data_IF_061537852200
#
_entry.id   IF_061537852200
#
_cell.length_a   1.000
_cell.length_b   1.000
_cell.length_c   1.000
_cell.angle_alpha   90.00
_cell.angle_beta   90.00
_cell.angle_gamma   90.00
#
_symmetry.space_group_name_H-M   'P 1'
#
loop_
_entity.id
_entity.type
_entity.pdbx_description
1 polymer ?
#
# COMPACT_ATOMS: atom_id res chain seq x y z
N UNK A 1 15.56 -36.99 6.42
CA UNK A 1 15.84 -36.07 7.42
C UNK A 1 15.91 -34.73 6.98
N UNK A 2 15.17 -34.53 6.48
CA UNK A 2 14.71 -32.84 5.79
C UNK A 2 14.10 -31.95 6.66
N UNK A 3 13.34 -32.73 7.36
CA UNK A 3 12.44 -31.81 8.26
C UNK A 3 13.07 -30.64 9.44
N UNK A 4 14.46 -31.02 9.93
CA UNK A 4 14.89 -30.13 11.02
C UNK A 4 15.54 -28.83 10.77
N UNK A 5 15.65 -28.75 9.37
CA UNK A 5 16.45 -27.53 9.02
C UNK A 5 15.70 -26.09 9.01
N UNK A 6 13.90 -26.25 9.13
CA UNK A 6 12.93 -25.33 9.19
C UNK A 6 12.60 -25.12 10.06
N UNK A 7 13.35 -25.24 11.93
CA UNK A 7 13.14 -24.50 13.03
C UNK A 7 13.86 -23.80 13.94
N UNK A 8 14.78 -23.11 13.16
CA UNK A 8 15.51 -21.87 13.57
C UNK A 8 14.96 -20.23 12.80
N UNK A 9 14.68 -20.15 14.49
CA UNK A 9 13.62 -18.40 13.89
C UNK A 9 14.86 -17.38 13.59
N UNK A 10 16.01 -17.66 13.60
CA UNK A 10 16.89 -16.68 12.45
C UNK A 10 17.06 -16.96 11.12
N UNK A 11 17.01 -18.69 10.75
CA UNK A 11 16.99 -18.66 9.16
C UNK A 11 15.73 -17.95 8.44
N UNK A 12 14.44 -18.09 9.26
CA UNK A 12 12.95 -17.66 9.20
C UNK A 12 13.09 -16.34 8.51
N UNK A 13 13.79 -15.22 9.68
CA UNK A 13 13.99 -13.91 9.59
C UNK A 13 14.63 -13.67 8.47
N UNK A 14 15.86 -14.19 7.84
CA UNK A 14 16.21 -13.91 6.83
C UNK A 14 15.65 -14.20 5.32
N UNK A 15 15.04 -15.47 5.41
CA UNK A 15 14.16 -15.88 4.67
C UNK A 15 13.40 -14.70 4.28
N UNK A 16 12.29 -14.31 5.00
CA UNK A 16 11.69 -13.10 5.41
C UNK A 16 11.73 -11.94 4.92
N UNK A 17 13.44 -10.93 5.48
CA UNK A 17 14.11 -10.38 4.88
C UNK A 17 14.15 -10.47 3.26
N UNK A 18 14.70 -11.36 2.74
CA UNK A 18 15.12 -11.12 1.23
C UNK A 18 13.73 -11.20 0.32
N UNK A 19 12.72 -12.17 0.62
CA UNK A 19 11.41 -11.75 0.33
C UNK A 19 11.00 -10.48 0.03
N UNK A 20 10.98 -10.04 1.20
CA UNK A 20 10.46 -8.63 1.25
C UNK A 20 11.58 -7.33 0.55
N UNK A 21 12.83 -8.31 0.20
CA UNK A 21 13.53 -6.74 -0.33
C UNK A 21 13.58 -6.84 -1.45
N UNK A 22 13.41 -8.02 -2.23
CA UNK A 22 13.16 -8.42 -3.68
C UNK A 22 11.78 -8.01 -3.94
N UNK A 23 10.50 -8.07 -3.13
CA UNK A 23 9.27 -7.86 -3.12
C UNK A 23 9.41 -5.83 -3.60
N UNK A 24 10.20 -5.21 -2.88
CA UNK A 24 10.05 -3.88 -2.72
C UNK A 24 11.19 -3.35 -3.55
N UNK A 25 12.11 -4.17 -4.34
CA UNK A 25 12.67 -3.81 -5.70
C UNK A 25 12.15 -3.75 -7.14
N UNK A 26 10.88 -4.59 -6.99
CA UNK A 26 10.20 -5.14 -8.36
C UNK A 26 8.90 -3.61 -8.15
N UNK A 27 8.39 -3.23 -6.97
CA UNK A 27 7.64 -2.01 -6.69
C UNK A 27 8.38 -0.85 -6.89
N UNK A 28 9.48 -0.88 -6.77
CA UNK A 28 10.01 0.47 -7.10
C UNK A 28 10.81 0.45 -8.50
N UNK A 29 11.02 -0.50 -9.13
CA UNK A 29 11.11 -0.63 -10.19
C UNK A 29 9.81 -0.54 -11.50
N UNK A 30 8.23 -0.40 -11.11
CA UNK A 30 7.01 0.29 -11.75
C UNK A 30 6.99 1.96 -11.16
N UNK A 31 8.03 2.56 -10.49
CA UNK A 31 7.90 4.04 -10.27
C UNK A 31 6.85 4.41 -9.14
N UNK A 32 7.47 5.54 -8.51
CA UNK A 32 6.19 6.14 -7.49
C UNK A 32 4.94 6.57 -8.23
N UNK A 33 4.83 7.16 -9.01
CA UNK A 33 3.44 7.77 -9.79
C UNK A 33 2.77 5.79 -10.29
N UNK A 34 3.20 5.52 -10.52
CA UNK A 34 2.41 3.94 -10.81
C UNK A 34 1.85 3.45 -9.57
N UNK A 35 2.71 3.20 -8.48
CA UNK A 35 2.26 2.88 -7.56
C UNK A 35 1.16 3.70 -6.80
N UNK A 36 1.49 4.76 -6.52
CA UNK A 36 0.29 5.88 -6.08
C UNK A 36 -0.99 5.64 -6.37
N UNK A 37 -1.05 5.40 -8.01
CA UNK A 37 -2.21 5.22 -8.83
C UNK A 37 -2.81 4.01 -8.59
N UNK A 38 -2.12 3.05 -8.76
CA UNK A 38 -2.52 1.59 -8.78
C UNK A 38 -2.79 1.10 -7.18
N UNK A 39 -2.24 1.48 -6.46
CA UNK A 39 -2.47 1.12 -5.14
C UNK A 39 -2.96 2.06 -4.04
N UNK A 40 -2.90 3.20 -4.58
CA UNK A 40 -3.76 4.90 -3.54
C UNK A 40 -5.19 4.77 -4.46
N UNK A 41 -5.26 5.29 -5.36
CA UNK A 41 -6.12 5.33 -6.24
C UNK A 41 -7.23 4.30 -6.60
N UNK A 42 -6.50 3.70 -7.30
CA UNK A 42 -7.69 2.27 -8.11
C UNK A 42 -7.48 0.85 -6.78
N UNK A 43 -6.49 0.59 -5.80
CA UNK A 43 -6.35 -0.23 -5.12
C UNK A 43 -7.23 -0.03 -3.44
N UNK A 44 -7.46 1.38 -2.89
CA UNK A 44 -7.95 1.57 -1.80
C UNK A 44 -8.71 2.62 -2.12
N UNK A 45 -8.93 4.18 -2.48
CA UNK A 45 -9.42 4.99 -3.10
C UNK A 45 -10.86 4.63 -3.88
N UNK A 46 -10.96 4.11 -4.92
CA UNK A 46 -12.00 3.55 -5.43
C UNK A 46 -12.93 2.65 -4.82
N UNK A 47 -12.57 1.40 -4.31
CA UNK A 47 -13.06 0.75 -3.43
C UNK A 47 -13.98 1.05 -2.39
N UNK A 48 -12.97 2.09 -1.58
CA UNK A 48 -13.69 2.80 -0.28
C UNK A 48 -14.60 3.57 -0.62
N UNK A 49 -14.30 4.31 -1.61
CA UNK A 49 -16.05 5.39 -2.03
C UNK A 49 -16.79 4.39 -2.99
N UNK A 50 -16.68 3.47 -3.15
CA UNK A 50 -17.69 2.06 -3.91
C UNK A 50 -18.28 1.90 -2.52
N UNK A 51 -17.66 1.52 -1.46
CA UNK A 51 -18.16 0.81 -0.13
C UNK A 51 -18.79 1.86 0.27
N UNK A 52 -18.57 2.98 0.72
CA UNK A 52 -19.20 4.03 1.31
C UNK A 52 -20.65 4.72 0.39
N UNK A 53 -20.48 4.52 -0.45
CA UNK A 53 -21.66 5.12 -1.43
C UNK A 53 -22.61 3.52 -1.37
N UNK A 54 -21.94 3.01 -1.17
CA UNK A 54 -23.37 1.13 -1.07
C UNK A 54 -23.54 1.43 0.29
N UNK A 55 -22.81 1.93 1.55
CA UNK A 55 -23.34 2.37 2.64
C UNK A 55 -24.12 3.07 2.90
N UNK A 56 -24.04 4.95 2.17
CA UNK A 56 -25.10 5.62 1.94
C UNK A 56 -26.50 5.35 1.47
N UNK A 57 -26.23 4.14 0.28
CA UNK A 57 -27.29 3.80 -0.43
C UNK A 57 -28.37 3.04 0.53
N UNK A 58 -27.99 2.62 1.75
CA UNK A 58 -28.54 1.87 2.49
C UNK A 58 -29.02 2.46 3.69
N UNK A 59 -28.58 3.49 3.89
CA UNK A 59 -28.12 3.75 5.53
C UNK A 59 -29.55 4.86 6.07
N UNK A 60 -28.69 5.93 4.98
CA UNK A 60 -29.24 7.33 4.66
C UNK A 60 -29.81 8.07 3.11
N UNK A 61 -31.03 7.27 2.93
CA UNK A 61 -31.56 7.92 1.09
C UNK A 61 -31.07 9.46 1.31
N UNK A 62 -31.16 10.27 2.12
CA UNK A 62 -31.36 11.80 2.16
C UNK A 62 -30.12 12.61 2.31
N UNK A 63 -28.99 12.06 2.02
CA UNK A 63 -27.20 12.34 1.95
C UNK A 63 -27.94 14.16 1.06
N UNK A 64 -27.56 14.75 1.40
CA UNK A 64 -27.30 16.05 0.62
C UNK A 64 -26.30 16.17 -0.63
N UNK A 65 -26.81 16.40 -1.93
CA UNK A 65 -25.47 16.19 -3.00
C UNK A 65 -23.88 16.29 -2.61
N UNK A 66 -23.97 17.53 -1.83
CA UNK A 66 -22.75 18.42 -0.90
C UNK A 66 -21.64 16.85 -0.39
N UNK A 67 -22.56 16.68 0.02
CA UNK A 67 -21.53 15.68 0.89
C UNK A 67 -21.43 14.40 0.35
N UNK A 68 -22.12 13.92 -1.11
CA UNK A 68 -21.82 12.50 -1.78
C UNK A 68 -20.50 13.36 -2.40
N UNK A 69 -20.31 14.62 -3.33
CA UNK A 69 -19.19 15.09 -4.07
C UNK A 69 -18.20 15.01 -2.78
N UNK A 70 -18.11 15.51 -1.64
CA UNK A 70 -16.78 15.76 -0.67
C UNK A 70 -16.57 13.98 -0.74
N UNK A 71 -17.19 13.34 -0.56
CA UNK A 71 -16.82 11.94 -0.55
C UNK A 71 -15.90 11.60 -1.24
N UNK A 72 -16.74 11.71 -2.35
CA UNK A 72 -16.38 11.22 -3.87
C UNK A 72 -15.03 11.76 -4.01
N UNK A 73 -14.20 13.21 -3.38
CA UNK A 73 -13.01 12.95 -3.67
C UNK A 73 -12.13 13.26 -2.60
N UNK A 74 -12.92 13.24 -0.93
CA UNK A 74 -11.80 12.85 0.21
C UNK A 74 -11.03 11.73 -0.10
N UNK A 75 -12.35 10.73 -0.25
CA UNK A 75 -11.72 9.22 0.06
C UNK A 75 -10.83 8.77 -1.09
N UNK A 76 -10.99 9.02 -2.47
CA UNK A 76 -9.91 8.57 -3.56
C UNK A 76 -8.47 9.39 -3.07
N UNK A 77 -8.86 10.70 -2.51
CA UNK A 77 -7.54 11.64 -1.63
C UNK A 77 -6.86 10.93 -0.89
N UNK A 78 -7.53 10.49 0.18
CA UNK A 78 -6.96 9.59 1.59
C UNK A 78 -6.57 8.78 0.94
N UNK A 79 -6.81 7.60 0.43
CA UNK A 79 -6.16 6.14 -0.42
C UNK A 79 -4.90 6.75 -0.71
N UNK A 80 -4.60 7.60 -1.60
CA UNK A 80 -3.35 8.24 -2.35
C UNK A 80 -2.24 8.56 -1.56
N UNK A 81 -3.19 9.33 -0.27
CA UNK A 81 -2.30 9.66 1.04
C UNK A 81 -1.34 8.47 1.24
N UNK A 82 -2.40 7.36 1.79
CA UNK A 82 -1.76 6.25 2.21
C UNK A 82 -1.41 5.68 1.53
N UNK A 83 -1.45 5.50 0.18
CA UNK A 83 -0.19 5.00 -0.68
C UNK A 83 0.99 5.83 -0.74
N UNK A 84 1.20 6.78 -0.64
CA UNK A 84 2.34 7.42 -0.32
C UNK A 84 3.12 7.39 1.15
N UNK A 85 2.48 7.53 1.79
CA UNK A 85 3.12 6.56 3.46
C UNK A 85 3.74 5.61 3.11
N UNK A 86 3.13 4.75 2.95
CA UNK A 86 3.28 2.99 2.55
C UNK A 86 4.71 2.86 1.21
N UNK A 87 4.57 4.15 0.53
CA UNK A 87 6.05 3.95 -0.28
C UNK A 87 7.13 4.90 0.33
N UNK A 88 6.82 5.86 0.97
CA UNK A 88 7.77 6.21 1.57
C UNK A 88 7.86 5.56 2.96
N UNK A 89 7.59 4.91 3.52
CA UNK A 89 7.71 3.80 4.81
C UNK A 89 8.59 2.58 4.33
N UNK A 90 7.76 1.91 2.84
CA UNK A 90 8.89 1.29 2.33
C UNK A 90 10.21 1.52 1.51
N UNK A 91 10.12 2.68 1.21
CA UNK A 91 11.34 3.23 0.21
C UNK A 91 12.68 3.46 1.81
N UNK A 92 12.36 4.13 2.86
CA UNK A 92 12.63 4.05 4.25
C UNK A 92 13.87 3.14 4.57
N UNK A 93 12.65 1.96 4.45
CA UNK A 93 13.04 0.85 5.37
C UNK A 93 14.17 -0.36 4.13
N UNK A 94 14.06 0.18 2.60
CA UNK A 94 15.03 -0.38 1.82
C UNK A 94 16.32 0.26 2.09
N UNK A 95 16.23 1.81 2.16
CA UNK A 95 17.69 2.54 2.59
C UNK A 95 18.20 2.14 3.65
N UNK A 96 17.93 2.24 4.79
CA UNK A 96 17.91 1.28 6.05
C UNK A 96 18.88 0.11 6.49
N UNK A 97 18.23 -0.93 5.24
CA UNK A 97 19.17 -2.03 4.93
C UNK A 97 20.18 -1.88 4.17
N UNK A 98 20.92 -0.82 3.96
CA UNK A 98 22.12 -0.75 3.51
C UNK A 98 21.93 -1.01 1.49
N UNK A 99 21.09 -1.35 1.23
CA UNK A 99 20.67 -1.43 -0.14
C UNK A 99 20.15 -0.07 -0.51
N UNK A 100 20.64 1.10 -0.21
CA UNK A 100 20.58 2.27 -0.48
C UNK A 100 21.74 3.31 -0.70
N UNK A 101 22.54 2.69 -1.06
CA UNK A 101 24.17 3.39 -1.65
C UNK A 101 24.60 2.02 -2.63
N UNK A 102 24.11 3.16 -4.31
CA UNK A 102 24.92 2.82 -5.34
C UNK A 102 24.03 3.73 -6.32
N UNK A 103 25.16 4.94 -6.27
CA UNK A 103 25.07 5.70 -7.60
C UNK A 103 23.65 6.80 -7.69
N UNK A 104 24.53 7.88 -6.88
CA UNK A 104 24.50 9.17 -7.54
C UNK A 104 25.77 9.39 -8.81
#
# INVERSE_FOLDING_TARGET
>A
MASALITDPTQLRRIRRQQRTTRWTNIRAQGRRRFLMHFGLLGLGLPLTAFKAAVDFYLAPQIPASQLVLNLLLLPLCGVLIASVIWSSGERRYLERGHGRARD
#
